data_IF_462127251160
#
_entry.id   IF_462127251160
#
_cell.length_a   1.000
_cell.length_b   1.000
_cell.length_c   1.000
_cell.angle_alpha   90.00
_cell.angle_beta   90.00
_cell.angle_gamma   90.00
#
_symmetry.space_group_name_H-M   'P 1'
#
loop_
_entity.id
_entity.type
_entity.pdbx_description
1 polymer ?
#
# COMPACT_ATOMS: atom_id res chain seq x y z
N UNK A 1 13.71 13.68 -18.38
CA UNK A 1 13.33 12.83 -17.21
C UNK A 1 12.61 13.88 -16.48
N UNK A 2 11.59 13.89 -15.70
CA UNK A 2 11.07 14.68 -14.39
C UNK A 2 12.30 14.65 -13.36
N UNK A 3 13.02 15.77 -13.24
CA UNK A 3 14.29 15.14 -12.30
C UNK A 3 13.75 16.29 -10.83
N UNK A 4 14.15 15.11 -10.28
CA UNK A 4 13.87 15.63 -8.67
C UNK A 4 15.34 15.90 -8.26
N UNK A 5 15.61 16.68 -7.84
CA UNK A 5 16.96 17.50 -6.85
C UNK A 5 17.13 17.08 -5.63
N UNK A 6 15.92 16.78 -4.62
CA UNK A 6 15.69 17.15 -3.45
C UNK A 6 14.93 15.68 -2.39
N UNK A 7 15.61 15.63 -1.70
CA UNK A 7 15.01 14.85 -0.15
C UNK A 7 14.05 14.87 -0.63
N UNK A 8 13.08 16.17 -0.12
CA UNK A 8 11.60 16.58 0.52
C UNK A 8 10.99 15.85 -1.22
N UNK A 9 11.67 16.87 -2.63
CA UNK A 9 10.50 16.31 -3.55
C UNK A 9 10.56 14.34 -3.54
N UNK A 10 11.44 14.31 -3.23
CA UNK A 10 11.45 12.57 -3.35
C UNK A 10 9.96 12.16 -2.25
N UNK A 11 10.76 12.63 -1.26
CA UNK A 11 9.58 12.19 -0.09
C UNK A 11 7.72 12.48 -0.57
N UNK A 12 7.37 13.62 -1.09
CA UNK A 12 6.45 13.92 -1.31
C UNK A 12 6.17 12.88 -2.22
N UNK A 13 6.46 12.46 -3.11
CA UNK A 13 6.27 11.68 -4.50
C UNK A 13 5.95 10.15 -3.97
N UNK A 14 6.52 9.45 -3.04
CA UNK A 14 6.80 8.60 -2.30
C UNK A 14 5.41 8.85 -1.72
N UNK A 15 5.06 10.09 -1.09
CA UNK A 15 3.80 10.21 -0.07
C UNK A 15 2.57 9.96 -0.87
N UNK A 16 2.47 10.39 -1.94
CA UNK A 16 1.12 10.58 -3.06
C UNK A 16 1.42 8.82 -3.48
N UNK A 17 2.86 7.83 -3.95
CA UNK A 17 1.78 6.65 -3.88
C UNK A 17 1.76 6.29 -2.92
N UNK A 18 1.92 6.43 -1.72
CA UNK A 18 1.65 5.80 -0.64
C UNK A 18 0.11 5.98 0.10
N UNK A 19 -0.28 7.32 -0.73
CA UNK A 19 -2.07 8.15 -1.05
C UNK A 19 -2.28 7.19 -1.96
N UNK A 20 -2.13 6.57 -2.72
CA UNK A 20 -2.95 6.21 -3.77
C UNK A 20 -3.53 7.04 -4.60
N UNK A 21 -3.03 8.33 -4.90
CA UNK A 21 -2.97 9.41 -6.13
C UNK A 21 -2.20 9.29 -7.20
N UNK A 22 -1.12 9.04 -6.89
CA UNK A 22 0.40 7.91 -8.10
C UNK A 22 0.07 6.80 -8.13
N UNK A 23 -0.94 6.40 -9.11
CA UNK A 23 -0.95 4.72 -9.37
C UNK A 23 -0.19 4.69 -10.57
N UNK A 24 -0.17 3.21 -10.84
CA UNK A 24 0.06 2.48 -12.07
C UNK A 24 1.29 2.80 -13.09
N UNK A 25 0.65 3.73 -13.87
CA UNK A 25 2.35 4.06 -14.84
C UNK A 25 3.30 5.15 -13.79
N UNK A 26 2.42 6.27 -13.15
CA UNK A 26 2.83 7.19 -12.18
C UNK A 26 3.81 6.94 -11.05
N UNK A 27 3.68 5.26 -10.32
CA UNK A 27 4.00 4.63 -9.51
C UNK A 27 5.41 4.39 -9.99
N UNK A 28 5.23 3.38 -11.00
CA UNK A 28 5.78 2.15 -11.33
C UNK A 28 7.52 3.72 -12.05
N UNK A 29 7.01 4.81 -13.23
CA UNK A 29 8.07 5.24 -13.56
C UNK A 29 9.07 6.41 -12.47
N UNK A 30 8.22 6.33 -11.41
CA UNK A 30 8.45 7.30 -10.39
C UNK A 30 9.67 6.19 -9.13
N UNK A 31 8.97 5.11 -9.11
CA UNK A 31 9.96 3.85 -8.61
C UNK A 31 11.02 3.58 -8.99
N UNK A 32 10.97 3.39 -10.46
CA UNK A 32 12.36 3.46 -11.09
C UNK A 32 13.45 4.58 -10.99
N UNK A 33 12.85 6.01 -11.41
CA UNK A 33 13.43 7.00 -11.24
C UNK A 33 14.32 7.22 -9.91
N UNK A 34 13.37 6.64 -8.75
CA UNK A 34 14.45 6.80 -7.03
C UNK A 34 15.24 6.01 -6.73
N UNK A 35 14.93 5.03 -7.77
CA UNK A 35 15.88 3.50 -7.43
C UNK A 35 17.13 3.33 -8.37
N UNK A 36 17.20 4.40 -9.03
CA UNK A 36 18.17 5.03 -10.05
C UNK A 36 18.94 5.89 -9.35
N UNK A 37 18.28 7.37 -8.86
CA UNK A 37 18.84 7.75 -7.77
C UNK A 37 19.54 7.27 -7.09
N UNK A 38 18.98 6.51 -6.43
CA UNK A 38 20.04 5.86 -4.93
C UNK A 38 21.20 5.32 -5.36
N UNK A 39 21.42 4.23 -6.74
CA UNK A 39 22.17 3.86 -6.90
C UNK A 39 23.47 5.01 -7.58
N UNK A 40 23.00 5.75 -8.36
CA UNK A 40 24.12 6.53 -8.81
C UNK A 40 24.91 7.23 -7.53
N UNK A 41 26.58 7.25 -8.09
CA UNK A 41 27.39 7.21 -6.99
C UNK A 41 27.39 9.14 -7.44
N UNK A 42 26.85 9.85 -7.71
CA UNK A 42 27.00 10.99 -7.72
C UNK A 42 26.02 12.14 -6.97
N UNK A 43 25.34 11.10 -6.28
CA UNK A 43 24.61 11.01 -5.06
C UNK A 43 23.22 12.54 -5.89
N UNK A 44 22.74 12.50 -6.74
CA UNK A 44 21.79 13.63 -7.22
C UNK A 44 20.54 13.87 -6.64
N UNK A 45 20.70 13.31 -5.35
CA UNK A 45 19.44 13.98 -4.43
C UNK A 45 20.04 14.91 -3.15
N UNK A 46 21.47 14.42 -2.93
CA UNK A 46 22.24 15.10 -1.74
C UNK A 46 21.68 14.54 -0.91
N UNK A 47 21.73 13.56 -0.37
CA UNK A 47 21.10 12.45 0.39
C UNK A 47 22.38 12.27 1.76
N UNK A 48 22.25 12.21 3.11
CA UNK A 48 22.99 11.66 4.12
C UNK A 48 22.76 9.72 4.23
N UNK A 49 23.29 9.58 5.24
CA UNK A 49 23.10 8.30 5.58
C UNK A 49 21.80 8.10 6.04
N UNK A 50 21.37 8.47 6.80
CA UNK A 50 20.00 8.31 7.24
C UNK A 50 18.90 8.50 6.39
N UNK A 51 18.86 9.98 5.77
CA UNK A 51 18.09 9.85 4.76
C UNK A 51 18.02 9.41 3.28
N UNK A 52 19.38 8.14 2.92
CA UNK A 52 18.98 6.72 2.18
C UNK A 52 18.60 5.79 3.01
N UNK A 53 18.68 5.56 4.12
CA UNK A 53 18.22 4.64 5.27
C UNK A 53 16.60 4.94 4.55
N UNK A 54 15.96 6.18 5.43
CA UNK A 54 14.75 6.27 5.74
C UNK A 54 13.53 6.70 3.95
N UNK A 55 14.32 6.85 3.22
CA UNK A 55 14.08 6.97 1.78
C UNK A 55 14.15 5.34 0.84
N UNK A 56 15.18 4.77 1.25
CA UNK A 56 14.93 2.83 0.87
C UNK A 56 13.87 2.20 1.95
N UNK A 57 13.65 2.56 2.87
CA UNK A 57 12.60 2.22 3.91
C UNK A 57 11.53 2.26 3.05
N UNK A 58 11.10 3.86 2.59
CA UNK A 58 9.86 4.14 2.49
C UNK A 58 9.64 3.07 0.81
N UNK A 59 10.85 3.04 -0.29
CA UNK A 59 10.11 2.64 -1.36
C UNK A 59 10.35 1.33 -1.13
N UNK A 60 10.62 0.53 -0.39
CA UNK A 60 10.20 -0.72 -0.03
C UNK A 60 8.61 -0.61 0.71
N UNK A 61 8.15 0.28 1.13
CA UNK A 61 6.99 0.22 1.99
C UNK A 61 5.80 0.61 0.61
N UNK A 62 6.50 1.18 -0.16
CA UNK A 62 5.41 1.80 -1.04
C UNK A 62 5.63 0.72 -2.83
N UNK A 63 6.71 0.38 -3.22
CA UNK A 63 6.54 -0.48 -3.99
C UNK A 63 6.25 -2.06 -4.10
N UNK A 64 6.13 -2.61 -2.95
CA UNK A 64 5.16 -3.85 -2.34
C UNK A 64 4.02 -3.97 -3.84
N UNK A 65 3.24 -5.35 -4.43
CA UNK A 65 2.65 -5.39 -4.65
C UNK A 65 1.05 -4.82 -4.35
N UNK A 66 1.26 -4.91 -2.54
CA UNK A 66 0.08 -4.60 -1.84
C UNK A 66 0.10 -3.10 -1.12
N UNK A 67 1.39 -2.42 -1.40
CA UNK A 67 1.26 -1.11 -0.80
C UNK A 67 0.40 0.00 -0.63
N UNK A 68 -0.73 -0.10 -1.38
CA UNK A 68 -2.10 0.38 -0.88
C UNK A 68 -2.90 -0.11 -0.56
N UNK A 69 -2.85 0.57 0.88
CA UNK A 69 -3.70 -0.46 1.95
C UNK A 69 -5.13 1.16 0.66
N UNK A 70 -5.79 0.15 -0.04
CA UNK A 70 -7.16 0.22 -0.29
C UNK A 70 -7.18 -1.09 -0.51
N UNK A 71 -7.17 -2.59 0.12
CA UNK A 71 -7.31 -3.41 -0.35
C UNK A 71 -7.84 -4.19 0.03
N UNK A 72 -9.11 -3.84 -0.35
CA UNK A 72 -10.78 -4.15 -0.03
C UNK A 72 -11.57 -4.07 -1.19
N UNK A 73 -11.33 -3.04 -1.69
CA UNK A 73 -12.52 -2.77 -2.54
C UNK A 73 -12.38 -2.99 -4.01
N UNK A 74 -11.10 -2.75 -4.92
CA UNK A 74 -10.70 -2.86 -5.68
C UNK A 74 -9.96 -4.35 -6.29
N UNK A 75 -9.29 -5.20 -5.11
CA UNK A 75 -9.60 -6.54 -5.14
C UNK A 75 -9.95 -7.12 -6.19
N UNK A 76 -10.17 -7.58 -6.92
CA UNK A 76 -10.88 -8.99 -7.93
C UNK A 76 -11.22 -9.82 -6.69
N UNK A 77 -10.50 -10.28 -6.25
CA UNK A 77 -11.14 -11.27 -4.62
C UNK A 77 -12.21 -11.25 -3.91
N UNK A 78 -11.84 -9.84 -3.60
CA UNK A 78 -13.04 -9.46 -2.69
C UNK A 78 -14.18 -8.59 -3.55
N UNK A 79 -14.03 -8.01 -4.69
CA UNK A 79 -15.10 -7.60 -5.22
C UNK A 79 -16.50 -8.45 -5.73
N UNK A 80 -16.18 -9.81 -5.96
CA UNK A 80 -17.35 -11.27 -6.19
C UNK A 80 -17.62 -11.42 -5.32
N UNK A 81 -17.37 -11.51 -4.11
CA UNK A 81 -17.56 -12.79 -3.03
C UNK A 81 -18.75 -11.73 -2.30
N UNK A 82 -19.45 -12.86 -1.35
CA UNK A 82 -21.05 -12.10 -1.32
C UNK A 82 -20.41 -11.38 0.50
N UNK A 83 -19.39 -11.69 1.06
CA UNK A 83 -19.13 -11.37 2.18
C UNK A 83 -18.40 -9.81 2.07
N UNK A 84 -18.35 -9.07 3.36
CA UNK A 84 -17.99 -7.68 2.97
C UNK A 84 -16.77 -7.82 2.69
N UNK A 85 -15.92 -6.94 1.24
CA UNK A 85 -15.29 -6.67 0.94
C UNK A 85 -13.58 -6.23 0.94
N UNK A 86 -13.70 -7.12 2.86
CA UNK A 86 -12.50 -6.20 3.81
C UNK A 86 -11.82 -7.57 4.13
N UNK A 87 -10.35 -7.73 3.99
CA UNK A 87 -9.88 -8.49 4.83
C UNK A 87 -10.54 -9.20 6.44
N UNK A 88 -10.69 -10.26 6.97
CA UNK A 88 -11.32 -10.75 8.18
C UNK A 88 -10.69 -10.24 9.42
N UNK A 89 -9.41 -11.00 8.90
CA UNK A 89 -8.23 -10.64 10.02
C UNK A 89 -7.89 -9.06 10.37
N UNK A 90 -8.29 -8.41 9.48
CA UNK A 90 -7.70 -6.83 9.77
C UNK A 90 -8.91 -6.13 10.12
N UNK A 91 -10.19 -7.17 9.99
CA UNK A 91 -11.26 -6.66 10.95
C UNK A 91 -12.11 -7.20 12.00
N UNK A 92 -11.09 -8.26 12.40
CA UNK A 92 -11.61 -9.31 13.44
C UNK A 92 -12.54 -8.93 14.33
N UNK A 93 -13.76 -9.61 14.83
CA UNK A 93 -15.13 -8.89 16.12
C UNK A 93 -15.77 -8.01 15.67
N UNK A 94 -15.28 -7.56 14.29
CA UNK A 94 -16.24 -6.44 13.41
C UNK A 94 -17.66 -7.01 13.21
N UNK A 95 -18.22 -6.61 12.81
CA UNK A 95 -19.58 -6.37 11.64
C UNK A 95 -20.02 -5.82 10.98
N UNK A 96 -19.97 -5.85 9.80
CA UNK A 96 -19.91 -5.43 8.60
C UNK A 96 -21.05 -5.81 7.67
N UNK A 97 -21.58 -5.20 6.52
CA UNK A 97 -22.33 -5.79 5.55
C UNK A 97 -21.66 -6.17 3.99
N UNK A 98 -22.21 -6.80 3.77
CA UNK A 98 -21.63 -7.96 3.02
C UNK A 98 -21.99 -7.21 1.40
N UNK A 99 -21.49 -7.73 0.30
CA UNK A 99 -21.73 -6.98 -0.93
C UNK A 99 -23.12 -7.50 -1.56
N UNK A 100 -23.73 -8.53 -0.52
CA UNK A 100 -24.69 -9.13 -1.26
C UNK A 100 -25.37 -8.70 0.00
N UNK A 101 -25.60 -7.52 0.82
CA UNK A 101 -26.12 -6.37 1.57
C UNK A 101 -26.57 -7.24 3.11
N UNK A 102 -26.47 -8.56 3.16
CA UNK A 102 -26.38 -9.48 4.49
C UNK A 102 -25.63 -8.63 6.03
N UNK A 103 -25.80 -9.02 6.80
CA UNK A 103 -24.85 -8.88 7.77
C UNK A 103 -23.60 -9.98 8.53
N UNK A 104 -22.94 -9.40 8.32
CA UNK A 104 -21.41 -10.59 8.63
C UNK A 104 -20.43 -10.10 10.08
N UNK A 105 -20.30 -11.22 10.46
CA UNK A 105 -18.98 -10.93 11.76
C UNK A 105 -17.93 -11.58 11.63
N UNK A 106 -16.99 -10.95 11.98
CA UNK A 106 -15.51 -11.65 11.79
C UNK A 106 -15.32 -12.13 13.35
N UNK A 107 -15.27 -13.46 12.98
CA UNK A 107 -15.20 -14.34 14.11
C UNK A 107 -13.57 -15.02 14.10
N UNK A 108 -13.12 -14.83 14.96
CA UNK A 108 -11.64 -15.49 15.17
C UNK A 108 -12.16 -17.49 15.04
N UNK A 109 -10.64 -18.06 14.53
CA UNK A 109 -10.78 -19.80 15.04
C UNK A 109 -9.75 -19.96 16.32
N UNK A 110 -9.67 -21.11 16.34
CA UNK A 110 -8.57 -21.44 17.41
C UNK A 110 -7.18 -21.31 17.50
N UNK A 111 -7.51 -20.84 15.84
CA UNK A 111 -5.75 -20.13 15.34
C UNK A 111 -6.09 -18.86 15.53
N UNK A 112 -6.79 -17.90 16.08
CA UNK A 112 -6.40 -16.65 15.95
C UNK A 112 -7.06 -16.21 14.62
N UNK A 113 -6.86 -17.06 13.35
CA UNK A 113 -7.78 -16.52 12.23
C UNK A 113 -9.29 -16.36 12.21
N UNK A 114 -9.19 -15.26 11.74
CA UNK A 114 -10.68 -14.87 11.65
C UNK A 114 -10.83 -14.48 10.47
N UNK A 115 -12.33 -14.87 10.23
CA UNK A 115 -13.55 -15.46 9.28
C UNK A 115 -14.97 -14.70 9.10
N UNK A 116 -15.17 -14.34 7.73
CA UNK A 116 -16.31 -13.73 7.41
C UNK A 116 -17.26 -14.93 8.40
N UNK A 117 -19.00 -14.11 8.97
CA UNK A 117 -19.82 -15.85 8.82
C UNK A 117 -21.26 -14.62 9.28
N UNK A 118 -21.90 -15.18 8.67
CA UNK A 118 -23.18 -14.34 8.42
C UNK A 118 -24.18 -14.58 9.65
N UNK A 119 -25.05 -13.38 10.45
CA UNK A 119 -25.63 -13.16 11.17
C UNK A 119 -26.92 -13.04 10.75
#
# INVERSE_FOLDING_TARGET
MPFIKSYNGAMQILSSIGKGTCKDSCKTIWIRNLKYALKTKTNPLGLNKTQRKNMTEKIKSVSGKNAINNHSKTLKKYKNRKSPPYPANENCNKTMVGNDGNKYISKPNKNNICSWKKV
#
